data_IF_494820731496
#
_entry.id   IF_494820731496
#
_cell.length_a   1.000
_cell.length_b   1.000
_cell.length_c   1.000
_cell.angle_alpha   90.00
_cell.angle_beta   90.00
_cell.angle_gamma   90.00
#
_symmetry.space_group_name_H-M   'P 1'
#
loop_
_entity.id
_entity.type
_entity.pdbx_description
1 polymer ?
#
# COMPACT_ATOMS: atom_id res chain seq x y z
N UNK A 1 -15.46 -18.11 35.34
CA UNK A 1 -14.89 -16.87 35.18
C UNK A 1 -14.01 -17.15 33.91
N UNK A 2 -14.44 -16.42 32.73
CA UNK A 2 -13.62 -16.58 31.48
C UNK A 2 -12.91 -15.64 31.09
N UNK A 3 -11.62 -16.06 30.95
CA UNK A 3 -10.09 -15.24 31.18
C UNK A 3 -10.12 -15.00 29.69
N UNK A 4 -10.21 -13.27 29.50
CA UNK A 4 -10.23 -12.27 27.87
C UNK A 4 -9.37 -12.90 27.43
N UNK A 5 -9.10 -13.33 26.27
CA UNK A 5 -7.50 -13.79 25.72
C UNK A 5 -6.78 -12.71 25.15
N UNK A 6 -5.73 -12.33 25.38
CA UNK A 6 -5.09 -11.28 24.98
C UNK A 6 -5.43 -10.92 23.19
N UNK A 7 -5.59 -9.92 22.58
CA UNK A 7 -6.32 -9.97 21.25
C UNK A 7 -4.20 -9.17 20.64
N UNK A 8 -4.57 -11.02 19.60
CA UNK A 8 -3.19 -10.71 18.90
C UNK A 8 -3.10 -9.26 18.45
N UNK A 9 -1.72 -9.00 17.99
CA UNK A 9 -1.64 -7.46 17.24
C UNK A 9 -0.06 -7.68 16.30
N UNK A 10 -0.87 -7.30 15.22
CA UNK A 10 -0.04 -7.50 13.96
C UNK A 10 0.44 -6.50 12.56
N UNK A 11 1.95 -6.49 12.65
CA UNK A 11 2.32 -5.35 11.77
C UNK A 11 1.42 -5.01 10.48
N UNK A 12 1.38 -3.91 9.98
CA UNK A 12 1.04 -3.15 8.64
C UNK A 12 1.03 -4.32 7.50
N UNK A 13 2.48 -4.35 7.42
CA UNK A 13 3.55 -5.27 6.80
C UNK A 13 2.91 -6.66 6.56
N UNK A 14 2.89 -7.20 8.02
CA UNK A 14 2.44 -8.34 7.80
C UNK A 14 0.84 -8.72 7.39
N UNK A 15 -0.18 -7.57 7.86
CA UNK A 15 -1.48 -7.81 6.88
C UNK A 15 -1.29 -7.50 5.87
N UNK A 16 -0.10 -6.30 4.94
CA UNK A 16 -0.32 -6.28 3.67
C UNK A 16 0.29 -7.58 2.82
N UNK A 17 1.24 -8.44 3.34
CA UNK A 17 1.81 -9.94 2.73
C UNK A 17 0.54 -10.32 2.53
N UNK A 18 -0.32 -10.98 4.29
CA UNK A 18 -1.44 -12.02 4.10
C UNK A 18 -2.60 -11.37 3.12
N UNK A 19 -2.95 -9.99 2.63
CA UNK A 19 -4.04 -9.80 1.86
C UNK A 19 -3.37 -10.05 0.49
N UNK A 20 -1.93 -9.20 0.19
CA UNK A 20 -1.48 -9.86 -1.36
C UNK A 20 -1.69 -10.93 -1.54
N UNK A 21 -0.93 -12.67 -0.57
CA UNK A 21 -1.36 -13.99 -0.94
C UNK A 21 -2.54 -14.04 -1.85
N UNK A 22 -4.32 -13.53 -0.78
CA UNK A 22 -5.56 -13.66 -1.01
C UNK A 22 -5.41 -12.90 -2.47
N UNK A 23 -4.98 -12.04 -2.59
CA UNK A 23 -5.50 -11.24 -3.99
C UNK A 23 -4.71 -12.23 -5.00
N UNK A 24 -3.95 -12.60 -5.11
CA UNK A 24 -2.98 -13.14 -5.91
C UNK A 24 -3.47 -15.03 -5.80
N UNK A 25 -4.90 -15.24 -5.49
CA UNK A 25 -5.51 -16.13 -5.55
C UNK A 25 -5.47 -17.45 -5.01
N UNK A 26 -4.95 -17.44 -3.69
CA UNK A 26 -4.60 -18.10 -2.67
C UNK A 26 -6.13 -18.04 -1.92
N UNK A 27 -7.12 -19.51 -1.52
CA UNK A 27 -8.21 -19.85 -0.53
C UNK A 27 -7.23 -18.84 0.70
N UNK A 28 -8.12 -18.12 1.22
CA UNK A 28 -8.62 -17.48 2.51
C UNK A 28 -8.11 -18.88 3.57
N UNK A 29 -8.88 -20.14 3.45
CA UNK A 29 -8.36 -20.90 4.18
C UNK A 29 -6.62 -21.62 4.31
N UNK A 30 -6.72 -21.33 2.98
CA UNK A 30 -5.15 -21.99 2.93
C UNK A 30 -4.15 -20.87 3.38
N UNK A 31 -4.06 -19.89 3.37
CA UNK A 31 -3.52 -18.46 3.88
C UNK A 31 -3.48 -18.23 5.34
N UNK A 32 -4.73 -18.55 5.88
CA UNK A 32 -5.00 -18.42 7.26
C UNK A 32 -4.41 -20.10 8.31
N UNK A 33 -4.20 -21.16 7.54
CA UNK A 33 -3.50 -22.55 8.20
C UNK A 33 -2.22 -21.89 7.99
N UNK A 34 -1.52 -21.53 6.82
CA UNK A 34 0.13 -21.35 6.55
C UNK A 34 0.27 -20.02 7.30
N UNK A 35 -0.56 -19.34 8.16
CA UNK A 35 0.27 -17.96 8.77
C UNK A 35 -0.44 -17.93 10.33
N UNK A 36 -0.77 -19.25 10.21
CA UNK A 36 -1.31 -19.50 11.74
C UNK A 36 -2.90 -18.17 12.46
N UNK A 37 -3.34 -17.21 11.09
CA UNK A 37 -4.41 -16.71 11.37
C UNK A 37 -5.32 -16.77 11.29
N UNK A 38 -6.56 -16.78 12.22
CA UNK A 38 -7.86 -17.24 12.04
C UNK A 38 -8.42 -16.32 11.05
N UNK A 39 -9.27 -17.43 10.08
CA UNK A 39 -9.94 -16.88 8.91
C UNK A 39 -10.62 -15.53 8.80
N UNK A 40 -11.50 -15.39 9.67
CA UNK A 40 -12.05 -14.19 10.31
C UNK A 40 -11.51 -13.14 9.97
N UNK A 41 -10.14 -13.02 11.04
CA UNK A 41 -9.41 -12.16 10.73
C UNK A 41 -8.98 -11.91 9.84
N UNK A 42 -7.85 -12.75 8.99
CA UNK A 42 -7.52 -12.11 7.46
C UNK A 42 -8.82 -11.69 6.74
N UNK A 43 -9.79 -12.30 6.81
CA UNK A 43 -11.26 -11.45 5.86
C UNK A 43 -11.28 -10.42 6.55
N UNK A 44 -11.25 -10.29 7.05
CA UNK A 44 -11.58 -8.66 7.81
C UNK A 44 -10.42 -7.95 7.52
N UNK A 45 -8.80 -8.28 7.58
CA UNK A 45 -7.90 -7.73 6.53
C UNK A 45 -8.19 -7.51 5.18
N UNK A 46 -9.12 -8.18 4.86
CA UNK A 46 -9.02 -8.11 2.83
C UNK A 46 -10.01 -7.12 2.71
N UNK A 47 -11.23 -7.03 3.53
CA UNK A 47 -11.94 -6.48 3.58
C UNK A 47 -11.67 -4.91 3.36
N UNK A 48 -10.76 -4.74 4.79
CA UNK A 48 -10.24 -3.50 5.36
C UNK A 48 -9.33 -2.71 4.33
N UNK A 49 -8.17 -3.41 3.38
CA UNK A 49 -7.49 -3.21 2.09
C UNK A 49 -8.63 -2.96 1.12
N UNK A 50 -9.73 -3.45 0.65
CA UNK A 50 -10.31 -2.76 -0.32
C UNK A 50 -10.82 -1.79 0.12
N UNK A 51 -11.19 -0.85 1.28
CA UNK A 51 -11.88 0.22 0.99
C UNK A 51 -10.63 1.12 1.79
N UNK A 52 -9.40 0.54 1.94
CA UNK A 52 -8.15 1.53 1.87
C UNK A 52 -8.21 1.93 3.30
N UNK A 53 -8.56 1.13 4.38
CA UNK A 53 -8.48 1.55 6.19
C UNK A 53 -8.09 0.26 6.77
N UNK A 54 -6.59 -0.62 5.58
CA UNK A 54 -5.82 -1.33 6.61
C UNK A 54 -5.08 -0.58 7.48
N UNK A 55 -5.17 -0.95 8.72
CA UNK A 55 -4.05 -0.46 9.66
C UNK A 55 -3.21 -1.89 10.42
N UNK A 56 -2.02 -1.44 10.65
CA UNK A 56 -1.15 -2.35 11.16
C UNK A 56 -1.56 -1.75 12.85
N UNK A 57 -1.01 -2.91 13.50
CA UNK A 57 -0.39 -2.64 15.81
C UNK A 57 0.98 -2.21 14.92
N UNK A 58 0.63 -0.55 16.33
CA UNK A 58 1.92 -0.32 16.30
C UNK A 58 2.06 1.04 14.94
N UNK A 59 1.39 0.70 13.94
CA UNK A 59 1.33 1.94 12.87
C UNK A 59 0.39 3.21 13.49
N UNK A 60 0.82 3.91 13.54
CA UNK A 60 -0.41 5.87 13.41
C UNK A 60 -1.12 5.44 12.20
N UNK A 61 -2.22 5.76 12.45
CA UNK A 61 -3.19 6.06 10.91
C UNK A 61 -2.51 7.06 10.25
N UNK A 62 -2.02 6.56 8.75
CA UNK A 62 -1.71 7.84 8.23
C UNK A 62 -2.75 9.27 8.30
N UNK A 63 -2.21 9.95 7.80
CA UNK A 63 -2.88 11.51 7.63
C UNK A 63 -3.73 11.75 6.38
N UNK A 64 -5.03 11.85 6.34
CA UNK A 64 -5.36 12.34 4.99
C UNK A 64 -4.19 13.39 4.82
N UNK A 65 -3.72 14.47 5.48
CA UNK A 65 -2.10 14.86 4.68
C UNK A 65 -1.51 14.49 4.46
N UNK A 66 -0.85 13.90 5.14
CA UNK A 66 0.56 12.48 4.79
C UNK A 66 -0.19 11.85 3.46
N UNK A 67 -1.57 11.30 3.30
CA UNK A 67 -1.56 10.85 1.75
C UNK A 67 -1.50 11.44 1.09
N UNK A 68 -1.84 13.13 1.08
CA UNK A 68 -2.13 14.19 0.25
C UNK A 68 -0.52 14.85 -0.14
N UNK A 69 0.21 14.74 0.98
CA UNK A 69 1.62 15.01 0.36
C UNK A 69 2.44 13.86 -0.13
N UNK A 70 2.16 13.39 -0.04
CA UNK A 70 2.52 11.28 -0.90
C UNK A 70 1.97 11.68 -2.51
N UNK A 71 0.96 11.63 -2.35
CA UNK A 71 -0.08 12.07 -4.12
C UNK A 71 0.82 13.67 -4.61
N UNK A 72 1.02 14.69 -3.92
CA UNK A 72 1.30 15.47 -4.35
C UNK A 72 3.09 15.57 -4.98
N UNK A 73 3.90 14.77 -4.00
CA UNK A 73 5.40 14.76 -4.58
C UNK A 73 5.88 13.78 -5.57
N UNK A 74 4.37 13.15 -5.72
CA UNK A 74 4.37 11.76 -7.22
C UNK A 74 4.27 12.70 -8.47
N UNK A 75 3.41 13.19 -7.97
CA UNK A 75 3.09 14.96 -9.44
C UNK A 75 3.74 15.73 -9.52
N UNK A 76 4.64 16.44 -8.53
CA UNK A 76 5.66 17.14 -8.91
C UNK A 76 6.64 16.20 -9.48
N UNK A 77 6.92 15.10 -9.36
CA UNK A 77 8.45 14.13 -10.16
C UNK A 77 7.78 13.91 -11.33
N UNK A 78 6.65 13.48 -12.03
CA UNK A 78 5.80 13.38 -13.01
C UNK A 78 6.07 14.49 -14.00
N UNK A 79 5.71 15.77 -13.66
CA UNK A 79 5.78 17.09 -13.90
C UNK A 79 7.34 17.59 -14.58
N UNK A 80 8.36 17.16 -13.70
CA UNK A 80 9.70 17.54 -13.82
C UNK A 80 9.92 16.82 -14.85
N UNK A 81 10.08 15.10 -14.84
CA UNK A 81 10.10 14.28 -15.65
C UNK A 81 9.59 14.58 -17.41
N UNK A 82 8.53 15.34 -17.06
CA UNK A 82 7.90 15.96 -18.29
C UNK A 82 8.57 17.37 -19.00
N UNK A 83 9.18 18.19 -17.98
CA UNK A 83 9.90 19.09 -18.67
C UNK A 83 11.34 19.10 -18.87
N UNK A 84 11.80 18.49 -18.20
CA UNK A 84 13.22 17.42 -18.73
C UNK A 84 13.08 16.90 -19.97
N UNK A 85 12.18 16.25 -20.38
CA UNK A 85 12.17 15.52 -21.66
C UNK A 85 11.27 17.02 -22.59
N UNK A 86 10.86 17.84 -22.39
CA UNK A 86 10.88 18.80 -23.16
C UNK A 86 11.84 19.69 -23.27
N UNK A 87 12.42 19.73 -22.50
CA UNK A 87 13.95 20.75 -22.57
C UNK A 87 14.50 20.07 -23.23
N UNK A 88 15.12 18.72 -23.24
CA UNK A 88 15.64 17.97 -23.91
C UNK A 88 15.81 17.73 -25.62
N UNK A 89 13.99 17.73 -26.05
CA UNK A 89 13.23 17.68 -27.37
C UNK A 89 13.83 19.43 -27.90
N UNK A 90 13.57 20.89 -26.74
CA UNK A 90 13.63 21.87 -27.67
C UNK A 90 15.12 21.67 -27.55
N UNK A 91 16.59 21.58 -26.97
CA UNK A 91 18.09 21.47 -27.04
C UNK A 91 17.94 20.69 -28.30
N UNK A 92 17.83 19.70 -28.62
CA UNK A 92 18.08 19.09 -29.90
C UNK A 92 18.02 19.00 -31.26
N UNK A 93 16.00 20.11 -31.36
CA UNK A 93 15.57 20.78 -32.24
C UNK A 93 16.75 22.15 -32.62
N UNK A 94 16.72 23.23 -31.25
CA UNK A 94 17.84 24.32 -31.53
C UNK A 94 18.71 23.85 -32.31
N UNK A 95 19.86 22.51 -31.72
CA UNK A 95 21.31 22.00 -32.58
C UNK A 95 21.11 21.60 -33.64
N UNK A 96 19.80 21.31 -34.22
CA UNK A 96 19.67 20.96 -35.80
C UNK A 96 19.50 22.17 -36.47
N UNK A 97 19.29 23.04 -35.92
CA UNK A 97 18.61 24.31 -36.70
C UNK A 97 19.97 25.49 -36.68
N UNK A 98 21.05 24.81 -36.49
CA UNK A 98 22.20 25.61 -36.39
C UNK A 98 23.05 25.10 -37.04
#
# INVERSE_FOLDING_TARGET
MTVKAKRAQYTLEFKLEAVRLVKNGQSLAAVSATLGVVQQTLHNWVKADREGKLVGAGSKPVSPEQMELARLRAEVSRLKMELDITKKAAAYFAKELM
#
